data_IF_330570341686
#
_entry.id   IF_330570341686
#
_cell.length_a   1.000
_cell.length_b   1.000
_cell.length_c   1.000
_cell.angle_alpha   90.00
_cell.angle_beta   90.00
_cell.angle_gamma   90.00
#
_symmetry.space_group_name_H-M   'P 1'
#
loop_
_entity.id
_entity.type
_entity.pdbx_description
1 polymer ?
#
# COMPACT_ATOMS: atom_id res chain seq x y z
N UNK A 1 0.79 22.94 37.51
CA UNK A 1 -0.09 22.73 36.48
C UNK A 1 0.51 21.73 35.52
N UNK A 2 0.14 20.39 35.15
CA UNK A 2 0.55 20.02 34.06
C UNK A 2 0.02 20.38 32.67
N UNK A 3 1.17 20.71 31.41
CA UNK A 3 0.96 21.33 30.32
C UNK A 3 0.13 20.30 29.91
N UNK A 4 -0.90 20.58 29.20
CA UNK A 4 -1.57 20.42 27.98
C UNK A 4 -0.42 19.80 26.82
N UNK A 5 -0.68 18.77 26.12
CA UNK A 5 0.06 18.00 25.01
C UNK A 5 -1.45 17.73 24.14
N UNK A 6 -1.24 18.39 22.78
CA UNK A 6 -2.13 18.39 21.65
C UNK A 6 -1.88 17.36 20.41
N UNK A 7 -2.02 16.27 20.61
CA UNK A 7 -1.92 15.26 19.86
C UNK A 7 -2.92 14.80 18.29
N UNK A 8 -2.42 14.90 16.99
CA UNK A 8 -3.14 14.34 16.12
C UNK A 8 -2.30 13.93 15.14
N UNK A 9 -3.40 12.65 14.91
CA UNK A 9 -2.23 11.75 13.20
C UNK A 9 -3.38 11.93 12.42
N UNK A 10 -2.71 12.26 11.25
CA UNK A 10 -3.42 12.40 10.02
C UNK A 10 -2.81 11.67 8.80
N UNK A 11 -3.89 10.54 8.62
CA UNK A 11 -3.66 9.44 7.37
C UNK A 11 -3.51 10.27 6.35
N UNK A 12 -2.47 9.17 5.01
CA UNK A 12 -2.64 9.57 4.09
C UNK A 12 -3.08 8.18 3.60
N UNK A 13 -4.17 8.53 2.67
CA UNK A 13 -4.71 7.04 2.04
C UNK A 13 -5.41 7.84 0.46
N UNK A 14 -5.30 6.97 -0.42
CA UNK A 14 -5.79 7.03 -1.56
C UNK A 14 -4.98 8.33 -2.71
N UNK A 15 -3.69 8.35 -2.51
CA UNK A 15 -2.95 9.32 -2.47
C UNK A 15 -1.71 9.00 -3.38
N UNK A 16 -1.23 9.67 -4.85
CA UNK A 16 -0.24 9.51 -5.44
C UNK A 16 0.79 10.63 -5.13
N UNK A 17 1.63 9.82 -4.87
CA UNK A 17 2.46 11.42 -3.78
C UNK A 17 4.45 11.28 -4.72
N UNK A 18 4.49 12.33 -5.02
CA UNK A 18 5.42 13.04 -6.09
C UNK A 18 6.83 13.46 -4.88
N UNK A 19 7.90 13.12 -5.94
CA UNK A 19 8.42 14.12 -5.29
C UNK A 19 8.88 15.56 -4.74
N UNK A 20 8.04 15.66 -5.25
CA UNK A 20 7.71 17.35 -4.77
C UNK A 20 6.63 17.65 -3.92
N UNK A 21 6.09 16.70 -3.16
CA UNK A 21 4.72 16.45 -2.36
C UNK A 21 5.71 16.00 -1.15
N UNK A 22 6.58 15.33 -1.19
CA UNK A 22 7.82 14.67 -0.47
C UNK A 22 8.64 16.20 0.39
N UNK A 23 8.77 17.01 -1.03
CA UNK A 23 10.05 18.19 -0.71
C UNK A 23 9.49 19.08 0.57
N UNK A 24 7.85 19.47 -0.37
CA UNK A 24 7.40 20.65 0.39
C UNK A 24 6.79 20.27 1.57
N UNK A 25 6.82 18.78 2.25
CA UNK A 25 6.26 18.65 3.72
C UNK A 25 7.78 18.71 3.81
N UNK A 26 9.10 18.14 3.48
CA UNK A 26 10.16 18.42 4.16
C UNK A 26 10.65 19.95 4.52
N UNK A 27 10.28 20.80 3.12
CA UNK A 27 10.81 22.60 3.65
C UNK A 27 9.68 22.93 4.43
N UNK A 28 8.13 22.54 4.51
CA UNK A 28 7.52 23.01 5.27
C UNK A 28 7.88 22.67 7.06
N UNK A 29 8.18 21.48 7.20
CA UNK A 29 9.03 21.39 8.63
C UNK A 29 10.25 21.86 9.28
N UNK A 30 11.04 21.92 8.05
CA UNK A 30 12.61 22.66 8.11
C UNK A 30 12.22 24.16 8.75
N UNK A 31 10.94 24.92 7.59
CA UNK A 31 10.50 25.79 7.79
C UNK A 31 10.11 26.71 9.67
N UNK A 32 9.47 25.33 10.40
CA UNK A 32 9.01 25.39 11.21
C UNK A 32 9.59 25.28 12.33
N UNK A 33 11.00 24.94 12.29
CA UNK A 33 12.03 25.07 13.24
C UNK A 33 13.36 25.99 13.16
N UNK A 34 13.36 26.38 13.95
CA UNK A 34 14.40 27.44 14.05
C UNK A 34 15.53 26.72 13.89
N UNK A 35 16.62 26.79 13.18
CA UNK A 35 18.47 26.34 12.65
C UNK A 35 18.47 26.62 14.51
N UNK A 36 19.34 25.23 15.07
CA UNK A 36 20.15 24.94 15.95
C UNK A 36 18.78 24.72 17.19
N UNK A 37 17.75 24.69 17.39
CA UNK A 37 16.72 24.62 17.89
C UNK A 37 16.44 23.28 17.86
N UNK A 38 16.29 22.24 17.48
CA UNK A 38 15.87 21.00 17.16
C UNK A 38 16.64 20.05 15.97
N UNK A 39 16.21 19.07 16.49
CA UNK A 39 17.02 17.60 15.77
C UNK A 39 15.77 17.15 14.74
N UNK A 40 16.91 16.88 13.64
CA UNK A 40 15.82 15.99 12.61
C UNK A 40 16.84 14.86 12.35
N UNK A 41 15.53 13.74 12.23
CA UNK A 41 16.51 12.30 11.60
C UNK A 41 15.91 11.82 10.75
N UNK A 42 16.13 11.43 9.67
CA UNK A 42 15.62 10.35 8.79
C UNK A 42 15.66 9.20 8.04
N UNK A 43 15.08 8.37 7.97
CA UNK A 43 15.20 7.34 7.59
C UNK A 43 14.20 6.70 5.91
N UNK A 44 15.38 6.06 5.05
CA UNK A 44 14.88 6.01 3.87
C UNK A 44 15.14 4.43 3.97
N UNK A 45 13.84 3.60 3.49
CA UNK A 45 13.97 2.26 3.64
C UNK A 45 13.80 2.08 2.11
N UNK A 46 14.64 1.16 1.30
CA UNK A 46 14.49 1.24 -0.25
C UNK A 46 13.79 -0.65 -0.73
N UNK A 47 13.10 -0.66 -1.72
CA UNK A 47 13.17 -2.30 -1.99
C UNK A 47 14.06 -3.31 -1.81
N UNK A 48 15.54 -2.99 -1.95
CA UNK A 48 16.71 -3.52 -2.01
C UNK A 48 17.00 -3.86 -0.91
N UNK A 49 16.20 -3.73 0.38
CA UNK A 49 16.34 -3.75 1.78
C UNK A 49 17.73 -2.63 1.97
N UNK A 50 18.22 -1.57 1.34
CA UNK A 50 19.51 -0.74 1.74
C UNK A 50 18.31 0.08 2.52
N UNK A 51 19.22 1.19 2.94
CA UNK A 51 18.75 2.05 4.33
C UNK A 51 19.34 3.40 3.66
N UNK A 52 19.19 4.43 3.92
CA UNK A 52 19.80 5.77 4.36
C UNK A 52 19.24 6.47 5.94
N UNK A 53 20.11 6.97 6.50
CA UNK A 53 19.66 7.33 7.70
C UNK A 53 20.81 9.15 7.89
N UNK A 54 20.38 9.67 8.32
CA UNK A 54 20.90 11.15 8.56
C UNK A 54 19.77 12.44 9.61
N UNK A 55 20.65 13.36 9.07
CA UNK A 55 19.61 14.50 9.95
C UNK A 55 19.62 15.76 9.35
N UNK A 56 19.44 15.50 7.81
CA UNK A 56 18.84 16.62 6.96
C UNK A 56 18.35 15.78 5.45
N UNK A 57 17.02 16.21 6.04
CA UNK A 57 15.89 15.44 4.62
C UNK A 57 15.56 16.07 3.27
N UNK A 58 16.09 17.51 3.45
CA UNK A 58 16.00 18.21 2.34
C UNK A 58 17.31 18.06 1.36
N UNK A 59 17.98 17.74 1.69
CA UNK A 59 19.16 17.34 1.15
C UNK A 59 19.55 15.59 0.26
N UNK A 60 19.05 14.86 1.06
CA UNK A 60 18.83 13.55 0.51
C UNK A 60 18.08 13.22 -0.49
N UNK A 61 16.63 13.94 -0.20
CA UNK A 61 15.15 14.27 -0.97
C UNK A 61 15.86 14.71 -2.26
N UNK A 62 16.62 15.89 -2.44
CA UNK A 62 17.18 16.12 -3.51
C UNK A 62 18.15 15.26 -4.22
N UNK A 63 18.44 14.20 -3.59
CA UNK A 63 19.65 13.86 -4.17
C UNK A 63 19.71 12.22 -5.45
N UNK A 64 20.62 12.23 -6.33
CA UNK A 64 20.39 11.44 -7.07
C UNK A 64 20.46 10.11 -6.43
N UNK A 65 20.96 9.84 -5.29
CA UNK A 65 20.69 8.61 -4.20
C UNK A 65 19.44 7.68 -4.12
N UNK A 66 18.44 8.85 -3.82
CA UNK A 66 17.42 8.93 -3.66
C UNK A 66 16.23 8.67 -4.94
N UNK A 67 16.98 9.47 -5.58
CA UNK A 67 15.91 9.40 -7.53
C UNK A 67 15.90 7.95 -7.78
N UNK A 68 17.44 7.34 -7.82
CA UNK A 68 17.87 6.32 -8.92
C UNK A 68 17.49 4.64 -7.69
N UNK A 69 16.62 5.32 -6.46
CA UNK A 69 16.48 3.78 -6.13
C UNK A 69 14.91 3.83 -5.83
N UNK A 70 14.45 2.19 -6.13
CA UNK A 70 12.61 2.43 -5.01
C UNK A 70 12.47 2.62 -3.57
N UNK A 71 12.27 3.54 -3.30
CA UNK A 71 11.56 3.67 -1.52
C UNK A 71 10.33 2.99 -1.51
N UNK A 72 10.67 2.18 -0.32
CA UNK A 72 9.20 1.47 0.34
C UNK A 72 8.89 2.16 1.50
N UNK A 73 9.73 3.15 2.21
CA UNK A 73 9.41 3.82 3.33
C UNK A 73 9.87 4.60 3.61
N UNK A 74 9.56 5.90 3.89
CA UNK A 74 10.22 7.52 4.33
C UNK A 74 9.48 7.46 5.81
N UNK A 75 10.48 7.82 6.46
CA UNK A 75 10.30 8.23 7.79
C UNK A 75 11.08 9.36 8.08
N UNK A 76 10.49 10.78 8.59
CA UNK A 76 10.97 11.51 9.24
C UNK A 76 10.60 11.93 10.29
N UNK A 77 11.29 12.60 11.10
CA UNK A 77 11.32 13.05 12.76
C UNK A 77 11.92 14.10 12.86
N UNK A 78 10.62 15.40 13.35
CA UNK A 78 11.58 16.63 13.60
C UNK A 78 10.96 16.75 14.97
N UNK A 79 12.04 16.99 16.23
CA UNK A 79 11.53 17.53 17.72
C UNK A 79 12.57 18.37 17.94
N UNK A 80 11.73 19.61 18.71
CA UNK A 80 12.37 20.52 19.38
C UNK A 80 13.61 20.09 20.52
N UNK A 81 14.59 20.73 20.71
CA UNK A 81 15.34 20.86 21.53
C UNK A 81 14.90 20.43 23.33
N UNK A 82 13.83 21.16 23.30
CA UNK A 82 12.62 21.51 24.66
C UNK A 82 11.93 20.03 24.49
N UNK A 83 11.45 19.41 23.68
CA UNK A 83 10.73 18.40 23.13
C UNK A 83 9.20 19.02 23.78
N UNK A 84 9.04 20.23 22.88
CA UNK A 84 7.26 20.85 23.19
C UNK A 84 6.80 20.57 21.94
N UNK A 85 7.65 20.42 20.66
CA UNK A 85 7.02 20.26 19.38
C UNK A 85 7.63 18.95 18.82
N UNK A 86 7.10 18.17 18.27
CA UNK A 86 6.90 16.86 17.31
C UNK A 86 6.70 16.87 15.96
N UNK A 87 7.02 15.90 15.20
CA UNK A 87 6.52 15.83 13.96
C UNK A 87 7.08 14.88 13.38
N UNK A 88 6.45 13.59 13.42
CA UNK A 88 6.47 11.94 12.74
C UNK A 88 6.01 12.18 11.26
N UNK A 89 6.92 12.04 10.43
CA UNK A 89 5.90 12.00 9.04
C UNK A 89 6.82 10.42 8.81
N UNK A 90 5.35 9.28 8.56
CA UNK A 90 5.94 7.86 7.65
C UNK A 90 4.76 7.55 6.72
N UNK A 91 5.91 7.66 5.86
CA UNK A 91 5.24 7.09 4.54
C UNK A 91 5.63 5.73 4.11
N UNK A 92 4.71 5.14 3.99
CA UNK A 92 4.87 3.83 3.58
C UNK A 92 4.53 3.50 2.03
N UNK A 93 5.25 2.86 0.79
CA UNK A 93 4.73 2.45 -0.16
C UNK A 93 4.75 0.88 -0.10
N UNK A 94 3.60 0.10 1.00
CA UNK A 94 3.26 -0.75 1.56
C UNK A 94 2.23 -1.48 0.52
N UNK A 95 2.54 -2.64 0.24
CA UNK A 95 1.90 -3.53 -0.34
C UNK A 95 0.73 -5.23 0.04
N UNK A 96 2.17 -5.47 1.72
CA UNK A 96 1.75 -6.63 2.18
C UNK A 96 1.08 -6.32 3.21
N UNK A 97 0.95 -5.20 4.18
CA UNK A 97 0.39 -5.07 5.28
C UNK A 97 -0.30 -3.87 4.99
N UNK A 98 -1.51 -3.57 5.98
CA UNK A 98 -2.32 -2.28 5.90
C UNK A 98 -1.68 -1.70 6.85
N UNK A 99 -0.17 -1.11 6.59
CA UNK A 99 0.01 0.11 7.37
C UNK A 99 0.17 1.25 6.35
N UNK A 100 -0.88 1.91 7.63
CA UNK A 100 -1.01 3.36 7.30
C UNK A 100 0.66 4.25 7.15
N UNK A 101 -0.13 5.28 5.68
CA UNK A 101 1.02 6.19 5.94
C UNK A 101 0.49 7.16 7.08
N UNK A 102 1.20 7.91 7.78
CA UNK A 102 0.34 8.90 8.87
C UNK A 102 1.58 9.71 8.85
N UNK A 103 1.03 11.26 9.91
CA UNK A 103 1.97 11.99 10.12
C UNK A 103 1.59 12.78 11.57
N UNK A 104 2.22 12.28 12.37
CA UNK A 104 1.87 12.49 13.60
C UNK A 104 2.51 13.78 14.12
N UNK A 105 1.60 14.68 14.70
CA UNK A 105 1.81 15.74 15.07
C UNK A 105 1.65 16.35 16.75
N UNK A 106 2.85 16.48 17.88
CA UNK A 106 2.71 16.92 19.01
C UNK A 106 2.96 17.70 19.53
N UNK A 107 2.78 19.16 20.39
CA UNK A 107 2.98 20.03 20.75
C UNK A 107 2.24 20.49 22.20
N UNK A 108 2.76 21.60 22.91
CA UNK A 108 1.80 22.18 24.15
C UNK A 108 1.42 23.34 23.26
N UNK A 109 2.33 24.04 22.24
CA UNK A 109 1.51 25.03 21.97
C UNK A 109 0.64 24.81 20.75
N UNK A 110 -0.61 25.55 21.30
CA UNK A 110 -1.93 25.28 20.55
C UNK A 110 -2.11 26.08 19.57
N UNK A 111 -1.48 27.02 19.40
CA UNK A 111 -1.65 28.06 17.77
C UNK A 111 -0.47 27.20 17.04
N UNK A 112 0.68 27.25 17.36
CA UNK A 112 1.61 26.61 16.32
C UNK A 112 1.20 24.88 16.00
N UNK A 113 0.18 24.32 16.89
CA UNK A 113 -0.16 23.01 16.54
C UNK A 113 -1.20 22.82 15.24
N UNK A 114 -2.11 23.82 15.97
CA UNK A 114 -2.86 24.28 14.57
C UNK A 114 -2.77 24.52 13.40
N UNK A 115 -1.82 25.44 13.25
CA UNK A 115 -1.41 25.89 12.17
C UNK A 115 -0.72 24.79 11.68
N UNK A 116 0.53 24.08 12.25
CA UNK A 116 1.18 23.36 11.51
C UNK A 116 0.14 21.87 10.91
N UNK A 117 -1.11 21.66 11.66
CA UNK A 117 -2.01 20.55 10.74
C UNK A 117 -2.77 21.15 9.75
N UNK A 118 -3.17 22.52 9.66
CA UNK A 118 -3.92 23.04 8.56
C UNK A 118 -3.22 23.19 7.42
N UNK A 119 -2.16 23.33 7.76
CA UNK A 119 -0.95 23.85 6.60
C UNK A 119 -0.58 21.70 5.78
N UNK A 120 -0.60 21.06 6.74
CA UNK A 120 0.34 19.82 6.24
C UNK A 120 -1.38 19.14 5.75
N UNK A 121 -2.72 19.24 6.03
CA UNK A 121 -3.85 18.81 5.87
C UNK A 121 -3.84 19.53 3.93
N UNK A 122 -3.77 20.88 3.91
CA UNK A 122 -3.76 21.45 2.63
C UNK A 122 -2.48 20.76 1.55
N UNK A 123 -1.60 20.37 2.20
CA UNK A 123 -0.54 19.42 1.39
C UNK A 123 -1.03 18.03 0.94
N UNK A 124 -1.90 17.75 1.85
CA UNK A 124 -2.18 16.48 1.96
C UNK A 124 -3.57 16.25 1.06
N UNK A 125 -4.37 17.42 0.68
CA UNK A 125 -5.57 17.32 -0.32
C UNK A 125 -5.23 17.87 -0.94
N UNK A 126 -4.50 18.14 -0.98
CA UNK A 126 -3.49 18.91 -2.84
C UNK A 126 -2.77 17.68 -3.78
N UNK A 127 -2.41 17.01 -3.28
CA UNK A 127 -2.04 15.52 -3.38
C UNK A 127 -2.61 14.93 -4.59
N UNK A 128 -2.40 14.35 -5.70
CA UNK A 128 -2.99 13.54 -6.58
C UNK A 128 -3.74 12.33 -6.01
N UNK A 129 -5.23 12.20 -6.18
CA UNK A 129 -5.47 10.58 -6.05
C UNK A 129 -5.22 9.90 -6.72
N UNK A 130 -5.74 8.90 -6.09
CA UNK A 130 -5.84 7.49 -6.83
C UNK A 130 -7.02 7.28 -7.76
N UNK A 131 -7.03 6.68 -8.42
CA UNK A 131 -7.86 6.51 -9.22
C UNK A 131 -8.86 5.55 -9.13
N UNK A 132 -8.16 4.28 -8.30
CA UNK A 132 -8.22 3.35 -7.81
C UNK A 132 -7.73 2.42 -6.43
N UNK A 133 -9.16 3.13 -5.45
CA UNK A 133 -8.27 2.22 -4.13
C UNK A 133 -9.96 1.44 -3.90
N UNK A 134 -8.97 0.08 -3.31
CA UNK A 134 -10.02 -0.67 -2.33
C UNK A 134 -9.73 -1.13 -0.96
N UNK A 135 -10.54 -1.31 -0.69
CA UNK A 135 -10.48 -1.20 1.21
C UNK A 135 -9.87 -2.58 1.26
N UNK A 136 -8.79 -2.83 2.06
CA UNK A 136 -8.39 -3.85 2.57
C UNK A 136 -8.79 -5.17 2.62
N UNK A 137 -10.28 -4.93 3.48
CA UNK A 137 -11.15 -6.09 3.69
C UNK A 137 -11.82 -6.77 2.47
N UNK A 138 -12.16 -5.67 1.09
CA UNK A 138 -13.02 -5.91 0.25
C UNK A 138 -12.07 -6.97 -0.74
N UNK A 139 -10.68 -6.99 -0.67
CA UNK A 139 -9.99 -8.23 -1.38
C UNK A 139 -10.64 -10.07 -0.63
N UNK A 140 -10.26 -9.57 0.85
CA UNK A 140 -10.90 -10.99 1.31
C UNK A 140 -12.28 -11.54 0.84
N UNK A 141 -13.35 -10.54 0.94
CA UNK A 141 -14.58 -10.51 0.82
C UNK A 141 -14.59 -11.38 -1.13
N UNK A 142 -13.91 -10.51 -2.04
CA UNK A 142 -14.19 -10.19 -3.13
C UNK A 142 -13.47 -12.34 -3.68
N UNK A 143 -12.24 -12.27 -2.38
CA UNK A 143 -11.41 -13.65 -2.96
C UNK A 143 -12.30 -14.90 -2.17
N UNK A 144 -13.09 -14.99 -1.03
CA UNK A 144 -13.89 -16.11 -0.85
C UNK A 144 -14.82 -16.11 -1.79
N UNK A 145 -16.12 -14.77 -2.25
CA UNK A 145 -17.05 -15.21 -3.57
C UNK A 145 -16.39 -15.51 -4.61
N UNK A 146 -15.31 -15.56 -5.09
CA UNK A 146 -15.01 -16.15 -6.48
C UNK A 146 -14.56 -17.53 -5.86
N UNK A 147 -13.71 -17.68 -4.63
CA UNK A 147 -13.77 -19.53 -4.54
C UNK A 147 -14.52 -19.76 -4.30
N UNK A 148 -15.32 -19.91 -4.08
CA UNK A 148 -16.98 -20.00 -3.50
C UNK A 148 -17.83 -20.83 -4.69
N UNK A 149 -17.76 -19.59 -5.47
CA UNK A 149 -18.02 -20.12 -7.28
C UNK A 149 -17.14 -20.40 -7.98
N UNK A 150 -16.19 -20.58 -8.41
CA UNK A 150 -14.43 -21.32 -8.73
C UNK A 150 -14.75 -23.25 -8.41
N UNK A 151 -15.53 -22.85 -7.39
CA UNK A 151 -15.64 -24.85 -6.55
C UNK A 151 -17.10 -25.16 -6.73
N UNK A 152 -17.74 -24.40 -6.82
CA UNK A 152 -19.03 -24.74 -7.79
C UNK A 152 -19.61 -25.46 -9.11
N UNK A 153 -18.38 -24.29 -10.03
CA UNK A 153 -18.09 -24.31 -11.11
C UNK A 153 -17.33 -25.88 -11.12
N UNK A 154 -16.44 -26.50 -10.34
CA UNK A 154 -15.67 -27.07 -10.55
C UNK A 154 -15.96 -28.42 -9.91
N UNK A 155 -17.21 -28.02 -9.46
CA UNK A 155 -17.80 -29.63 -8.38
C UNK A 155 -19.15 -30.10 -9.75
N UNK A 156 -19.46 -28.94 -10.48
CA UNK A 156 -20.14 -29.18 -11.49
C UNK A 156 -19.99 -30.02 -12.60
N UNK A 157 -18.38 -29.09 -13.13
CA UNK A 157 -17.50 -29.93 -13.71
C UNK A 157 -17.41 -31.56 -13.72
N UNK A 158 -16.98 -31.54 -12.82
CA UNK A 158 -16.26 -32.64 -12.37
C UNK A 158 -17.50 -34.09 -12.06
N UNK A 159 -18.68 -34.14 -11.69
CA UNK A 159 -19.59 -34.56 -11.76
C UNK A 159 -20.15 -34.77 -13.25
N UNK A 160 -20.48 -33.83 -14.35
CA UNK A 160 -20.33 -34.41 -15.69
C UNK A 160 -19.41 -35.27 -16.40
N UNK A 161 -18.01 -34.85 -15.68
CA UNK A 161 -17.15 -35.58 -16.68
C UNK A 161 -16.89 -37.57 -15.85
N UNK A 162 -17.20 -37.44 -14.92
CA UNK A 162 -16.92 -38.50 -14.21
C UNK A 162 -18.07 -38.68 -13.21
N UNK A 163 -19.89 -39.26 -14.11
CA UNK A 163 -20.64 -39.51 -13.47
C UNK A 163 -20.75 -41.10 -12.80
N UNK A 164 -21.19 -40.91 -11.71
CA UNK A 164 -21.28 -41.94 -10.69
C UNK A 164 -19.72 -42.46 -10.26
N UNK A 165 -18.81 -41.98 -10.57
CA UNK A 165 -17.10 -42.51 -10.38
C UNK A 165 -16.88 -42.21 -8.65
N UNK A 166 -17.91 -41.11 -7.73
CA UNK A 166 -17.44 -40.64 -6.57
C UNK A 166 -18.29 -41.15 -5.91
N UNK A 167 -17.94 -41.29 -4.58
CA UNK A 167 -19.54 -41.15 -3.43
C UNK A 167 -19.61 -40.26 -2.60
N UNK A 168 -20.67 -39.99 -1.94
CA UNK A 168 -21.11 -38.43 -1.68
C UNK A 168 -20.20 -37.92 -1.00
N UNK A 169 -19.12 -38.48 -0.09
CA UNK A 169 -18.40 -38.26 0.93
C UNK A 169 -17.13 -37.77 0.15
N UNK A 170 -16.45 -38.94 -0.77
CA UNK A 170 -15.49 -38.29 -1.83
C UNK A 170 -15.66 -37.14 -2.39
N UNK A 171 -16.68 -36.81 -3.45
CA UNK A 171 -17.25 -35.46 -3.55
C UNK A 171 -17.52 -34.32 -2.65
N UNK A 172 -17.43 -34.44 -1.60
CA UNK A 172 -17.74 -33.35 -0.67
C UNK A 172 -15.95 -33.51 -0.43
N UNK A 173 -15.21 -34.45 0.09
CA UNK A 173 -13.86 -34.16 0.43
C UNK A 173 -13.11 -33.76 -1.23
N UNK A 174 -13.41 -33.36 -2.47
CA UNK A 174 -12.84 -32.76 -3.35
C UNK A 174 -13.35 -31.04 -3.41
N UNK A 175 -14.45 -31.38 -3.24
CA UNK A 175 -15.04 -30.20 -2.99
C UNK A 175 -13.87 -29.03 -1.99
N UNK A 176 -14.16 -29.72 -0.88
CA UNK A 176 -13.59 -29.17 0.05
C UNK A 176 -11.78 -28.82 -0.14
N UNK A 177 -11.28 -29.75 -0.57
CA UNK A 177 -9.75 -29.66 -1.02
C UNK A 177 -9.78 -28.65 -2.01
N UNK A 178 -10.48 -28.60 -2.72
CA UNK A 178 -10.43 -28.02 -4.38
C UNK A 178 -10.48 -26.48 -3.89
N UNK A 179 -11.82 -26.02 -2.95
CA UNK A 179 -11.81 -24.82 -2.44
C UNK A 179 -10.88 -23.92 -1.64
N UNK A 180 -9.85 -24.62 -0.59
CA UNK A 180 -8.48 -24.52 -0.37
C UNK A 180 -7.96 -24.16 -0.96
N UNK A 181 -7.79 -24.71 -2.06
CA UNK A 181 -6.59 -24.42 -3.18
C UNK A 181 -6.91 -23.01 -3.49
N UNK A 182 -7.96 -23.10 -3.99
CA UNK A 182 -8.74 -21.84 -4.95
C UNK A 182 -8.55 -20.51 -3.77
N UNK A 183 -9.06 -20.60 -3.03
CA UNK A 183 -9.21 -19.69 -2.18
C UNK A 183 -7.35 -19.13 -1.76
N UNK A 184 -6.39 -20.05 -1.68
CA UNK A 184 -4.88 -19.60 -1.41
C UNK A 184 -4.51 -18.89 -3.05
N UNK A 185 -4.48 -19.34 -4.21
CA UNK A 185 -4.77 -18.77 -5.32
C UNK A 185 -5.62 -17.29 -5.47
N UNK A 186 -6.18 -17.18 -5.03
CA UNK A 186 -7.20 -16.12 -5.28
C UNK A 186 -6.54 -15.19 -4.21
N UNK A 187 -6.05 -15.41 -3.33
CA UNK A 187 -5.54 -14.39 -2.44
C UNK A 187 -3.74 -14.27 -2.71
N UNK A 188 -3.30 -15.14 -3.48
CA UNK A 188 -2.39 -15.00 -4.01
C UNK A 188 -1.93 -13.65 -5.28
N UNK A 189 -3.46 -13.99 -6.18
CA UNK A 189 -3.45 -13.07 -7.34
C UNK A 189 -4.29 -11.95 -7.01
N UNK A 190 -4.62 -11.52 -5.69
CA UNK A 190 -5.20 -10.03 -4.94
C UNK A 190 -4.16 -9.65 -4.42
N UNK A 191 -3.51 -10.37 -3.84
CA UNK A 191 -2.27 -9.95 -3.37
C UNK A 191 -0.71 -9.03 -4.67
N UNK A 192 -0.72 -9.65 -5.84
CA UNK A 192 -0.42 -9.07 -6.93
C UNK A 192 -1.28 -7.73 -7.04
N UNK A 193 -2.59 -7.94 -6.83
CA UNK A 193 -3.32 -6.46 -7.37
C UNK A 193 -2.99 -5.50 -6.74
N UNK A 194 -2.92 -5.69 -5.07
CA UNK A 194 -2.59 -5.23 -3.91
C UNK A 194 -1.00 -4.20 -4.56
N UNK A 195 -0.34 -5.50 -4.68
CA UNK A 195 1.17 -4.93 -5.03
C UNK A 195 0.90 -3.45 -6.51
N UNK A 196 0.04 -3.85 -7.36
CA UNK A 196 0.28 -2.67 -8.36
C UNK A 196 -0.91 -1.36 -8.00
N UNK A 197 -1.71 -1.91 -7.26
CA UNK A 197 -2.13 -0.64 -6.20
C UNK A 197 -1.65 -0.32 -5.24
N UNK A 198 -1.23 0.12 -4.40
CA UNK A 198 -0.32 0.15 -3.01
C UNK A 198 -1.90 1.69 -2.89
N UNK A 199 -2.12 1.61 -1.05
CA UNK A 199 -2.72 2.55 -0.40
C UNK A 199 -2.26 3.33 -0.61
N UNK A 200 -1.04 3.87 -0.91
CA UNK A 200 -0.30 5.28 -1.28
C UNK A 200 0.83 4.44 -2.27
N UNK A 201 1.01 5.78 -3.32
CA UNK A 201 2.26 5.33 -3.90
C UNK A 201 2.86 6.22 -4.49
N UNK A 202 4.20 6.34 -4.74
CA UNK A 202 5.44 6.79 -5.20
C UNK A 202 5.33 6.67 -6.08
N UNK A 203 4.98 8.20 -6.61
CA UNK A 203 5.68 8.59 -8.60
C UNK A 203 6.74 9.26 -8.49
N UNK A 204 7.56 8.47 -7.96
CA UNK A 204 9.20 8.56 -8.30
C UNK A 204 9.81 7.25 -7.97
N UNK A 205 11.40 7.16 -8.44
CA UNK A 205 12.19 6.26 -8.83
C UNK A 205 11.78 5.53 -9.66
N UNK A 206 12.52 4.37 -10.33
CA UNK A 206 12.94 3.80 -11.89
C UNK A 206 11.54 3.07 -11.56
N UNK A 207 11.06 2.44 -11.05
CA UNK A 207 10.09 1.45 -10.95
C UNK A 207 8.73 2.31 -11.57
N UNK A 208 8.24 3.58 -11.23
CA UNK A 208 7.30 4.23 -11.93
C UNK A 208 6.30 3.99 -12.99
N UNK A 209 7.96 4.05 -14.18
CA UNK A 209 7.39 3.72 -15.34
C UNK A 209 7.14 2.42 -15.71
N UNK A 210 7.60 1.05 -14.92
CA UNK A 210 7.36 -0.11 -14.87
C UNK A 210 5.48 -0.53 -14.59
N UNK A 211 4.68 -0.11 -13.71
CA UNK A 211 4.09 -0.30 -13.03
C UNK A 211 2.77 -0.47 -14.76
N UNK A 212 2.56 0.10 -15.66
CA UNK A 212 2.12 -0.34 -16.87
C UNK A 212 2.22 -1.14 -17.54
N UNK A 213 3.79 -1.80 -17.44
CA UNK A 213 3.85 -2.63 -17.82
C UNK A 213 3.61 -3.96 -17.24
N UNK A 214 3.72 -3.71 -15.67
CA UNK A 214 3.41 -5.18 -14.68
C UNK A 214 2.00 -5.57 -14.67
N UNK A 215 0.88 -4.38 -15.17
CA UNK A 215 -0.24 -4.67 -15.09
C UNK A 215 -0.94 -5.68 -16.30
N UNK A 216 -0.15 -4.80 -17.73
CA UNK A 216 -0.58 -5.54 -18.69
C UNK A 216 0.05 -7.19 -18.85
N UNK A 217 0.90 -7.21 -17.91
CA UNK A 217 1.68 -8.61 -17.86
C UNK A 217 0.51 -9.37 -16.96
N UNK A 218 -0.08 -8.86 -15.80
CA UNK A 218 -0.89 -10.21 -14.63
C UNK A 218 -1.97 -9.98 -15.35
N UNK A 219 -2.54 -8.82 -16.53
CA UNK A 219 -3.70 -9.11 -17.47
C UNK A 219 -3.68 -10.29 -18.50
N UNK A 220 -2.59 -9.80 -19.11
CA UNK A 220 -2.00 -11.03 -20.65
C UNK A 220 -1.66 -12.36 -19.72
N UNK A 221 -1.35 -12.83 -18.87
CA UNK A 221 -1.40 -13.90 -17.97
C UNK A 221 -2.71 -14.60 -17.79
N UNK A 222 -3.45 -13.23 -16.86
CA UNK A 222 -4.89 -13.91 -16.19
C UNK A 222 -6.15 -14.15 -17.00
N UNK A 223 -5.66 -13.30 -18.23
CA UNK A 223 -7.27 -13.39 -19.00
C UNK A 223 -7.17 -14.61 -20.02
N UNK A 224 -6.09 -15.37 -20.54
CA UNK A 224 -5.90 -16.58 -21.00
C UNK A 224 -6.00 -17.56 -20.35
N UNK A 225 -5.70 -17.25 -18.88
CA UNK A 225 -6.21 -18.82 -17.87
C UNK A 225 -7.87 -18.69 -17.49
N UNK A 226 -8.31 -17.54 -17.29
CA UNK A 226 -9.80 -17.63 -17.05
C UNK A 226 -10.22 -18.22 -18.20
N UNK A 227 -9.93 -17.67 -19.21
CA UNK A 227 -10.65 -18.46 -20.84
C UNK A 227 -10.33 -19.75 -20.99
N UNK A 228 -8.81 -20.59 -20.66
CA UNK A 228 -9.05 -21.99 -20.68
C UNK A 228 -10.06 -22.36 -19.63
N UNK A 229 -10.07 -21.85 -18.31
CA UNK A 229 -10.75 -22.58 -17.10
C UNK A 229 -12.82 -22.55 -17.61
N UNK A 230 -13.03 -21.29 -18.58
CA UNK A 230 -14.30 -21.12 -18.70
C UNK A 230 -14.63 -22.09 -19.93
N UNK A 231 -13.07 -22.29 -21.27
CA UNK A 231 -13.76 -23.41 -22.34
C UNK A 231 -13.36 -24.68 -21.86
N UNK A 232 -12.52 -25.35 -20.62
CA UNK A 232 -12.68 -26.57 -19.89
C UNK A 232 -13.60 -26.81 -19.66
N UNK A 233 -14.90 -26.03 -18.63
CA UNK A 233 -15.71 -26.19 -17.89
C UNK A 233 -16.66 -26.12 -18.75
N UNK A 234 -16.86 -25.59 -20.24
CA UNK A 234 -17.81 -25.75 -21.47
C UNK A 234 -17.92 -27.00 -21.83
N UNK A 235 -16.43 -27.60 -21.95
CA UNK A 235 -16.21 -28.82 -22.11
C UNK A 235 -15.88 -28.90 -23.62
N UNK A 236 -15.23 -27.58 -24.40
CA UNK A 236 -14.59 -27.80 -25.53
C UNK A 236 -13.02 -27.97 -25.56
N UNK A 237 -13.02 -28.85 -24.84
CA UNK A 237 -11.41 -29.01 -24.97
C UNK A 237 -11.61 -30.36 -25.51
N UNK A 238 -11.31 -30.31 -27.12
CA UNK A 238 -10.93 -31.95 -27.58
C UNK A 238 -9.58 -32.19 -27.39
#
# INVERSE_FOLDING_TARGET
>A
MGNIEYKKTLTIKGKIIKEDDVLRIAHLLHSQFRTGDYTEEYEILFEDQGSLTGNDSVAILSSDEFRKRQSQRLLFTYKSKEFERRITVCIYNSFLLPIESTIEISSIDRDWYNSICNQIATIINEMEHQKITFPPFAYYIASAIASLVESLIFSWSLSRLFPNSFSNSQESAIVGLSCMILVSVNLFLFGLIEKAYPNVEFAFGPSYLSKSLKIRHIFGIFIPLVIDLIFFALGYTQ
#
